data_IF_554868731651
#
_entry.id   IF_554868731651
#
_cell.length_a   1.000
_cell.length_b   1.000
_cell.length_c   1.000
_cell.angle_alpha   90.00
_cell.angle_beta   90.00
_cell.angle_gamma   90.00
#
_symmetry.space_group_name_H-M   'P 1'
#
loop_
_entity.id
_entity.type
_entity.pdbx_description
1 polymer ?
#
# COMPACT_ATOMS: atom_id res chain seq x y z
N UNK A 1 38.11 -4.32 -14.18
CA UNK A 1 37.06 -3.78 -14.43
C UNK A 1 37.80 -1.40 -14.15
N UNK A 2 36.99 -0.37 -15.17
CA UNK A 2 37.47 0.61 -14.30
C UNK A 2 36.76 0.98 -12.88
N UNK A 3 37.49 1.66 -11.99
CA UNK A 3 36.47 2.59 -11.24
C UNK A 3 35.30 2.88 -11.57
N UNK A 4 35.48 3.49 -13.01
CA UNK A 4 34.08 4.49 -13.51
C UNK A 4 32.61 3.57 -13.44
N UNK A 5 33.19 2.04 -14.34
CA UNK A 5 32.41 0.93 -14.35
C UNK A 5 31.81 0.67 -12.66
N UNK A 6 32.60 0.34 -11.90
CA UNK A 6 31.84 -0.08 -10.71
C UNK A 6 31.34 0.47 -9.73
N UNK A 7 31.65 2.19 -10.38
CA UNK A 7 30.21 2.99 -9.31
C UNK A 7 29.67 3.29 -10.28
N UNK A 8 29.67 3.12 -11.49
CA UNK A 8 27.84 3.24 -12.12
C UNK A 8 27.43 1.81 -11.77
N UNK A 9 27.68 0.56 -11.88
CA UNK A 9 26.62 -0.14 -11.45
C UNK A 9 26.03 -0.08 -10.10
N UNK A 10 27.15 0.19 -9.01
CA UNK A 10 26.54 0.20 -7.85
C UNK A 10 25.43 1.30 -7.37
N UNK A 11 25.46 2.29 -8.32
CA UNK A 11 24.80 2.81 -8.65
C UNK A 11 23.26 2.45 -9.52
N UNK A 12 23.28 1.52 -9.94
CA UNK A 12 22.72 0.96 -11.05
C UNK A 12 21.51 0.36 -9.82
N UNK A 13 22.67 -0.60 -9.13
CA UNK A 13 21.65 -1.79 -8.35
C UNK A 13 20.51 -0.55 -7.07
N UNK A 14 21.33 0.59 -6.88
CA UNK A 14 20.15 1.49 -6.12
C UNK A 14 19.20 2.00 -6.33
N UNK A 15 18.77 2.07 -7.77
CA UNK A 15 17.85 2.72 -8.35
C UNK A 15 16.64 2.12 -8.39
N UNK A 16 16.40 1.04 -7.71
CA UNK A 16 15.10 0.10 -7.44
C UNK A 16 15.45 -0.92 -6.11
N UNK A 17 14.82 -0.57 -4.51
CA UNK A 17 14.90 -0.92 -3.73
C UNK A 17 13.90 -1.92 -3.30
N UNK A 18 13.73 -2.82 -2.69
CA UNK A 18 12.85 -3.24 -1.88
C UNK A 18 13.04 -3.34 -0.56
N UNK A 19 12.15 -2.82 0.19
CA UNK A 19 12.61 -2.89 2.03
C UNK A 19 11.39 -2.79 2.70
N UNK A 20 11.00 -2.44 3.78
CA UNK A 20 10.13 -2.56 4.96
C UNK A 20 9.98 -1.42 5.26
N UNK A 21 8.80 -1.16 5.67
CA UNK A 21 8.65 0.28 6.74
C UNK A 21 8.63 0.50 7.82
N UNK A 22 10.01 1.05 8.50
CA UNK A 22 10.18 1.44 9.83
C UNK A 22 9.62 2.28 10.50
N UNK A 23 9.01 3.10 10.05
CA UNK A 23 8.49 4.54 10.49
C UNK A 23 7.38 4.95 9.86
N UNK A 24 6.69 5.77 10.28
CA UNK A 24 5.39 6.57 9.26
C UNK A 24 5.09 7.77 10.33
N UNK A 25 5.53 9.29 9.48
CA UNK A 25 4.42 10.38 9.64
C UNK A 25 3.79 10.77 8.97
N UNK A 26 2.75 10.56 9.32
CA UNK A 26 1.27 10.89 9.13
C UNK A 26 1.18 12.46 8.24
N UNK A 27 1.43 13.11 9.39
CA UNK A 27 1.71 14.60 9.10
C UNK A 27 2.55 15.18 7.88
N UNK A 28 3.32 14.59 7.30
CA UNK A 28 4.03 15.25 6.58
C UNK A 28 4.19 14.35 5.26
N UNK A 29 3.13 13.04 5.46
CA UNK A 29 3.11 12.32 4.11
C UNK A 29 4.46 11.66 4.01
N UNK A 30 5.39 10.87 5.11
CA UNK A 30 6.44 10.33 5.03
C UNK A 30 6.70 9.44 5.64
N UNK A 31 7.75 8.42 5.14
CA UNK A 31 7.93 7.41 5.88
C UNK A 31 9.33 6.92 6.10
N UNK A 32 10.05 6.01 6.59
CA UNK A 32 11.32 5.60 6.39
C UNK A 32 11.22 4.25 5.82
N UNK A 33 12.10 3.19 5.92
CA UNK A 33 12.34 2.69 4.85
C UNK A 33 13.49 1.81 5.26
N UNK A 34 14.05 0.41 6.00
CA UNK A 34 14.72 -0.64 6.46
C UNK A 34 15.08 -1.35 4.32
N UNK A 35 16.41 -1.10 4.65
CA UNK A 35 16.94 -2.38 3.00
C UNK A 35 17.59 -3.40 3.78
N UNK A 36 17.34 -3.65 4.80
CA UNK A 36 17.98 -4.56 5.44
C UNK A 36 19.63 -4.57 6.34
N UNK A 37 19.80 -4.75 7.40
CA UNK A 37 21.05 -5.32 8.35
C UNK A 37 20.41 -3.35 8.44
N UNK A 38 21.87 -3.01 8.48
CA UNK A 38 22.03 -0.96 9.24
C UNK A 38 21.37 -0.20 8.41
N UNK A 39 20.81 -0.55 7.30
CA UNK A 39 20.50 0.37 6.15
C UNK A 39 19.49 0.93 6.28
N UNK A 40 19.01 1.97 6.36
CA UNK A 40 17.74 2.74 6.90
C UNK A 40 17.59 3.75 5.66
N UNK A 41 16.28 4.31 5.06
CA UNK A 41 16.15 5.57 4.44
C UNK A 41 16.35 6.90 5.34
N UNK A 42 16.24 7.80 4.65
CA UNK A 42 15.69 9.61 5.61
C UNK A 42 13.93 8.95 4.99
N UNK A 43 13.38 10.08 5.82
CA UNK A 43 12.05 10.26 5.78
C UNK A 43 11.97 10.44 3.94
N UNK A 44 10.78 9.67 3.39
CA UNK A 44 10.84 9.39 2.50
C UNK A 44 9.21 9.70 1.79
N UNK A 45 8.71 10.36 0.87
CA UNK A 45 7.76 10.39 0.76
C UNK A 45 6.85 9.05 0.37
N UNK A 46 5.69 9.09 0.21
CA UNK A 46 5.01 7.96 -0.55
C UNK A 46 3.95 8.13 -1.55
N UNK A 47 3.98 7.32 -2.79
CA UNK A 47 3.18 7.76 -3.97
C UNK A 47 1.61 7.58 -3.37
N UNK A 48 0.88 8.72 -3.38
CA UNK A 48 -0.32 8.53 -3.35
C UNK A 48 -0.95 8.35 -4.75
N UNK A 49 -2.56 7.71 -4.82
CA UNK A 49 -2.76 7.39 -5.98
C UNK A 49 -3.06 8.46 -6.82
N UNK A 50 -4.00 9.52 -5.91
CA UNK A 50 -3.88 10.76 -6.80
C UNK A 50 -3.53 11.84 -5.34
N UNK A 51 -3.00 12.91 -6.50
CA UNK A 51 -2.39 13.99 -5.29
C UNK A 51 -2.96 15.40 -6.03
N UNK A 52 -4.20 15.57 -6.52
CA UNK A 52 -4.26 16.80 -7.30
C UNK A 52 -6.13 17.22 -6.70
N UNK A 53 -6.90 17.38 -7.79
CA UNK A 53 -8.43 17.56 -8.21
C UNK A 53 -9.32 16.29 -7.44
N UNK A 54 -8.37 14.85 -7.90
CA UNK A 54 -8.67 13.86 -6.55
C UNK A 54 -7.61 13.41 -5.65
N UNK A 55 -8.15 13.72 -4.68
CA UNK A 55 -7.20 13.02 -3.17
C UNK A 55 -7.63 12.37 -2.52
N UNK A 56 -6.44 11.33 -2.51
CA UNK A 56 -6.65 9.84 -2.17
C UNK A 56 -5.45 9.49 -0.75
N UNK A 57 -6.07 9.49 0.48
CA UNK A 57 -5.32 9.16 1.11
C UNK A 57 -5.30 7.69 1.79
N UNK A 58 -4.04 7.41 1.31
CA UNK A 58 -3.87 5.83 1.89
C UNK A 58 -2.16 5.93 2.72
N UNK A 59 -2.26 5.55 3.86
CA UNK A 59 -0.52 5.84 4.74
C UNK A 59 0.08 3.88 4.66
N UNK A 60 1.30 4.52 4.02
CA UNK A 60 1.99 3.20 4.16
C UNK A 60 1.95 2.65 5.90
N UNK A 61 2.09 1.35 6.55
CA UNK A 61 1.86 1.24 7.94
C UNK A 61 3.43 0.63 8.05
N UNK A 62 3.72 0.48 9.57
CA UNK A 62 4.82 -0.06 9.79
C UNK A 62 4.76 -1.80 9.79
N UNK A 63 6.31 -2.07 9.19
CA UNK A 63 5.85 -3.88 8.69
C UNK A 63 5.28 -3.81 7.28
N UNK A 64 4.69 -3.14 6.33
CA UNK A 64 4.81 -3.11 5.04
C UNK A 64 6.10 -3.21 4.04
N UNK A 65 5.91 -3.98 3.15
CA UNK A 65 7.08 -4.55 2.63
C UNK A 65 6.65 -3.44 0.95
N UNK A 66 8.02 -2.39 0.81
CA UNK A 66 7.67 -1.92 -0.32
C UNK A 66 8.88 -1.65 -1.31
N UNK A 67 8.73 -1.28 -2.31
CA UNK A 67 9.51 -0.64 -3.66
C UNK A 67 9.84 1.10 -3.38
N UNK A 68 11.19 1.11 -3.35
CA UNK A 68 11.38 2.80 -3.39
C UNK A 68 12.21 2.57 -4.55
N UNK A 69 11.88 3.89 -5.12
CA UNK A 69 12.68 4.33 -6.26
C UNK A 69 13.93 5.41 -6.01
N UNK A 70 15.13 5.71 -6.09
CA UNK A 70 15.95 6.34 -5.80
C UNK A 70 16.73 6.61 -7.06
N UNK A 71 16.33 8.11 -6.57
CA UNK A 71 16.91 9.32 -7.97
C UNK A 71 18.62 8.98 -7.93
N UNK A 72 19.46 8.54 -9.22
CA UNK A 72 20.44 8.20 -9.31
C UNK A 72 21.07 7.21 -8.58
N UNK A 73 20.27 6.16 -7.98
CA UNK A 73 21.14 5.68 -6.97
C UNK A 73 20.74 6.09 -5.50
N UNK A 74 20.92 7.50 -5.10
CA UNK A 74 20.52 7.81 -3.83
C UNK A 74 19.62 7.62 -2.85
N UNK A 75 19.15 6.57 -1.87
CA UNK A 75 18.49 6.65 -1.22
C UNK A 75 17.74 7.67 -0.51
N UNK A 76 18.54 9.23 -0.02
CA UNK A 76 17.74 9.95 0.20
C UNK A 76 16.96 10.79 -0.58
N UNK A 77 16.81 10.53 -1.77
CA UNK A 77 16.00 11.09 -2.65
C UNK A 77 15.11 10.28 -3.03
N UNK A 78 14.49 9.16 -3.01
CA UNK A 78 13.88 8.21 -2.55
C UNK A 78 12.72 8.20 -2.96
N UNK A 79 11.44 8.08 -3.32
CA UNK A 79 10.20 7.79 -3.45
C UNK A 79 9.28 6.39 -3.25
N UNK A 80 8.71 5.98 -2.58
CA UNK A 80 7.74 5.08 -2.06
C UNK A 80 6.64 4.91 -3.10
N UNK A 81 6.84 4.18 -4.01
CA UNK A 81 6.29 3.53 -5.21
C UNK A 81 5.02 2.91 -4.87
N UNK A 82 5.02 2.68 -4.04
CA UNK A 82 3.92 1.50 -3.89
C UNK A 82 4.70 0.13 -2.95
N UNK A 83 3.48 -0.61 -2.48
CA UNK A 83 3.28 -2.09 -1.49
C UNK A 83 3.02 -3.32 -2.11
N UNK A 84 3.91 -4.42 -1.23
CA UNK A 84 4.38 -5.64 -1.93
C UNK A 84 3.18 -6.70 -0.91
N UNK A 85 2.62 -7.70 -1.40
CA UNK A 85 2.15 -8.39 -0.71
C UNK A 85 3.88 -9.31 0.08
N UNK A 86 3.29 -10.03 1.28
CA UNK A 86 4.29 -10.36 1.73
C UNK A 86 4.05 -11.22 3.56
N UNK A 87 4.49 -12.28 4.07
CA UNK A 87 4.00 -13.22 4.76
C UNK A 87 3.55 -12.87 5.63
N UNK A 88 3.69 -10.90 6.44
CA UNK A 88 3.76 -10.62 7.26
C UNK A 88 2.00 -9.52 7.33
N UNK A 89 2.33 -9.53 5.58
CA UNK A 89 0.89 -8.41 5.43
C UNK A 89 0.48 -9.43 4.12
N UNK A 90 -0.39 -10.19 3.65
CA UNK A 90 -0.70 -11.27 2.96
C UNK A 90 -1.61 -10.45 2.30
N UNK A 91 -1.95 -11.03 0.51
CA UNK A 91 -3.12 -10.41 -0.32
C UNK A 91 -4.83 -10.57 0.88
N UNK A 92 -5.37 -9.52 0.85
CA UNK A 92 -6.79 -9.42 1.36
C UNK A 92 -7.82 -10.12 0.23
N UNK A 93 -7.84 -11.35 -0.50
CA UNK A 93 -8.31 -12.08 -1.46
C UNK A 93 -7.40 -13.22 -2.33
N UNK A 94 -7.95 -14.11 -2.98
CA UNK A 94 -7.12 -14.54 -3.30
C UNK A 94 -8.02 -15.53 -5.04
N UNK A 95 -9.33 -14.33 -5.82
CA UNK A 95 -9.86 -14.70 -6.43
C UNK A 95 -9.30 -13.55 -7.68
N UNK A 96 -9.39 -13.59 -8.78
CA UNK A 96 -9.15 -12.67 -9.91
C UNK A 96 -10.09 -12.17 -10.03
N UNK A 97 -10.44 -11.27 -11.23
CA UNK A 97 -11.35 -9.87 -10.95
C UNK A 97 -12.28 -9.36 -9.92
N UNK A 98 -11.55 -9.29 -8.71
CA UNK A 98 -12.37 -8.90 -7.65
C UNK A 98 -11.29 -7.81 -6.60
N UNK A 99 -12.00 -6.44 -6.98
CA UNK A 99 -11.55 -5.11 -6.10
C UNK A 99 -11.72 -4.85 -5.11
N UNK A 100 -10.63 -5.36 -3.87
CA UNK A 100 -11.12 -5.33 -2.65
C UNK A 100 -10.47 -4.29 -1.28
N UNK A 101 -10.80 -3.24 -0.72
CA UNK A 101 -10.02 -2.73 0.06
C UNK A 101 -10.43 -3.03 1.40
N UNK A 102 -9.32 -3.88 2.41
CA UNK A 102 -9.67 -4.35 3.81
C UNK A 102 -9.19 -3.09 4.63
N UNK A 103 -9.11 -2.88 5.83
CA UNK A 103 -8.99 -2.22 6.99
C UNK A 103 -9.68 -2.96 8.12
N UNK A 104 -8.70 -3.89 8.75
CA UNK A 104 -8.98 -4.48 9.84
C UNK A 104 -10.05 -5.75 10.07
N UNK A 105 -11.50 -5.94 10.62
CA UNK A 105 -12.18 -6.39 10.36
C UNK A 105 -13.48 -5.66 8.89
N UNK A 106 -13.57 -4.45 8.83
CA UNK A 106 -13.93 -3.99 7.59
C UNK A 106 -13.16 -3.94 6.27
N UNK A 107 -14.10 -3.86 5.16
CA UNK A 107 -13.95 -3.90 3.51
C UNK A 107 -14.85 -3.58 2.38
N UNK A 108 -15.02 -2.92 2.07
CA UNK A 108 -15.41 -2.88 0.54
C UNK A 108 -14.89 -3.53 -0.50
N UNK A 109 -15.89 -4.89 -1.30
CA UNK A 109 -15.36 -5.65 -2.05
C UNK A 109 -16.65 -5.43 -3.14
N UNK A 110 -15.79 -5.50 -4.23
CA UNK A 110 -16.39 -5.18 -5.91
C UNK A 110 -16.01 -6.92 -6.71
N UNK A 111 -16.91 -7.18 -6.68
CA UNK A 111 -16.73 -8.14 -8.06
C UNK A 111 -17.94 -7.78 -9.51
N UNK A 112 -17.22 -8.66 -10.44
CA UNK A 112 -18.42 -8.80 -11.24
C UNK A 112 -20.42 -9.09 -11.30
N UNK A 113 -20.54 -9.64 -10.44
CA UNK A 113 -21.82 -9.24 -9.91
C UNK A 113 -22.68 -9.06 -8.80
N UNK A 114 -21.60 -8.27 -7.88
CA UNK A 114 -21.93 -7.81 -6.16
C UNK A 114 -21.00 -6.38 -5.93
N UNK A 115 -21.39 -5.95 -5.07
CA UNK A 115 -20.88 -4.75 -4.16
C UNK A 115 -21.36 -5.28 -3.10
N UNK A 116 -20.48 -5.34 -2.18
CA UNK A 116 -20.31 -6.16 -0.45
C UNK A 116 -19.70 -4.59 0.15
N UNK A 117 -20.42 -3.99 1.24
CA UNK A 117 -19.81 -3.56 2.15
C UNK A 117 -20.21 -4.14 3.41
N UNK A 118 -18.81 -4.63 4.24
CA UNK A 118 -18.56 -4.89 5.76
C UNK A 118 -18.05 -3.95 6.63
N UNK A 119 -18.37 -4.58 8.10
CA UNK A 119 -17.47 -4.10 9.18
C UNK A 119 -17.98 -5.15 10.15
N UNK A 120 -17.35 -5.70 10.96
CA UNK A 120 -17.22 -6.14 12.12
C UNK A 120 -18.43 -7.08 12.11
N UNK A 121 -18.89 -7.93 11.19
CA UNK A 121 -20.03 -8.81 10.96
C UNK A 121 -21.35 -8.21 10.17
N UNK A 122 -21.25 -6.91 10.73
CA UNK A 122 -22.46 -6.36 9.81
C UNK A 122 -22.06 -6.04 8.15
N UNK A 123 -23.35 -6.38 7.00
CA UNK A 123 -23.01 -6.44 5.77
C UNK A 123 -24.17 -5.32 5.04
N UNK A 124 -24.23 -5.20 3.84
CA UNK A 124 -24.53 -4.14 2.99
C UNK A 124 -24.24 -5.51 1.33
N UNK A 125 -25.40 -5.95 1.05
CA UNK A 125 -24.79 -6.48 -0.24
C UNK A 125 -25.64 -6.24 -1.68
N UNK A 126 -25.37 -5.49 -2.38
CA UNK A 126 -25.88 -5.28 -3.69
C UNK A 126 -25.76 -5.84 -4.74
N UNK A 127 -26.64 -6.57 -5.52
CA UNK A 127 -26.46 -7.47 -6.66
C UNK A 127 -27.12 -6.83 -7.89
N UNK A 128 -27.78 -8.12 -8.79
CA UNK A 128 -28.39 -7.61 -9.70
C UNK A 128 -30.42 -7.92 -9.42
N UNK A 129 -30.49 -8.33 -8.33
CA UNK A 129 -31.79 -8.85 -7.83
C UNK A 129 -32.76 -8.20 -6.54
N UNK A 130 -31.67 -7.56 -5.69
CA UNK A 130 -31.63 -6.66 -4.34
C UNK A 130 -30.40 -6.16 -3.91
N UNK A 131 -30.85 -5.45 -2.72
CA UNK A 131 -30.28 -5.18 -1.86
C UNK A 131 -30.62 -5.65 -0.30
N UNK A 132 -29.64 -6.46 -0.13
CA UNK A 132 -30.01 -7.51 1.44
C UNK A 132 -28.62 -6.67 2.16
N UNK A 133 -29.13 -6.33 3.08
CA UNK A 133 -28.73 -5.32 4.67
C UNK A 133 -28.70 -6.56 5.94
N UNK A 134 -27.62 -6.65 6.24
CA UNK A 134 -27.80 -7.49 7.42
C UNK A 134 -26.55 -7.20 8.83
N UNK A 135 -27.62 -7.26 10.32
CA UNK A 135 -26.69 -6.56 10.68
C UNK A 135 -28.12 -7.17 12.70
N UNK A 136 -27.54 -6.55 13.64
CA UNK A 136 -28.17 -6.87 14.90
C UNK A 136 -29.17 -5.79 14.70
N UNK A 137 -29.29 -4.84 14.46
CA UNK A 137 -30.44 -3.48 14.20
C UNK A 137 -30.20 -2.89 13.10
N UNK A 138 -31.22 -2.65 12.48
CA UNK A 138 -31.30 -1.96 10.86
C UNK A 138 -32.23 -0.20 11.91
N UNK A 139 -31.53 0.94 11.52
CA UNK A 139 -32.27 2.01 11.41
C UNK A 139 -32.49 2.49 10.35
N UNK A 140 -33.81 3.03 9.74
CA UNK A 140 -34.08 3.32 9.12
C UNK A 140 -34.63 4.75 8.75
N UNK A 141 -34.57 5.97 8.59
CA UNK A 141 -34.76 7.53 8.82
C UNK A 141 -36.33 7.69 8.23
#
# INVERSE_FOLDING_TARGET
MGYAAARNEQAREGIVRFGVVTAVDATTARAKVSFGGESESTWLPWMAERAAAITVWAPVSIGEQVVVRSESGETAQGVILGSLFSNGNPAAGSAEAVHRVKIGGSSITITGSAITLSSNGSTIVLDAGDVAINGARVDLN
#
